data_IF_253693344335
#
_entry.id   IF_253693344335
#
_cell.length_a   1.000
_cell.length_b   1.000
_cell.length_c   1.000
_cell.angle_alpha   90.00
_cell.angle_beta   90.00
_cell.angle_gamma   90.00
#
_symmetry.space_group_name_H-M   'P 1'
#
loop_
_entity.id
_entity.type
_entity.pdbx_description
1 polymer ?
#
# COMPACT_ATOMS: atom_id res chain seq x y z
N UNK A 1 -10.41 1.71 -15.83
CA UNK A 1 -9.09 1.79 -15.42
C UNK A 1 -9.73 0.63 -14.06
N UNK A 2 -9.59 -0.85 -14.73
CA UNK A 2 -10.09 -1.24 -12.93
C UNK A 2 -9.17 -0.90 -11.87
N UNK A 3 -9.59 -0.86 -11.22
CA UNK A 3 -8.98 -0.07 -9.98
C UNK A 3 -8.08 -0.99 -8.93
N UNK A 4 -7.80 -1.98 -9.63
CA UNK A 4 -6.93 -3.27 -8.81
C UNK A 4 -5.77 -2.82 -8.74
N UNK A 5 -5.25 -2.78 -7.90
CA UNK A 5 -3.67 -2.95 -7.44
C UNK A 5 -3.38 -4.35 -7.33
N UNK A 6 -1.95 -4.18 -7.65
CA UNK A 6 -1.33 -5.83 -8.18
C UNK A 6 -0.56 -5.32 -6.41
N UNK A 7 -0.69 -6.96 -5.76
CA UNK A 7 0.26 -6.77 -4.68
C UNK A 7 0.79 -8.27 -4.37
N UNK A 8 1.61 -8.33 -3.56
CA UNK A 8 2.16 -9.66 -2.99
C UNK A 8 1.60 -9.67 -1.43
N UNK A 9 1.18 -11.19 -0.37
CA UNK A 9 1.13 -11.11 0.49
C UNK A 9 2.81 -11.87 1.25
N UNK A 10 3.49 -11.55 0.52
CA UNK A 10 4.71 -12.34 1.32
C UNK A 10 5.37 -13.92 0.36
N UNK A 11 4.70 -14.46 0.28
CA UNK A 11 4.65 -15.65 0.00
C UNK A 11 4.77 -15.90 -1.65
N UNK A 12 4.86 -15.01 -2.68
CA UNK A 12 4.94 -15.24 -3.96
C UNK A 12 3.97 -15.19 -5.15
N UNK A 13 2.49 -15.36 -3.83
CA UNK A 13 1.07 -15.23 -4.14
C UNK A 13 1.23 -13.64 -4.94
N UNK A 14 0.55 -13.76 -6.09
CA UNK A 14 0.09 -12.14 -6.54
C UNK A 14 -1.10 -12.20 -6.64
N UNK A 15 -2.09 -10.75 -6.12
CA UNK A 15 -2.98 -10.85 -5.51
C UNK A 15 -3.14 -9.63 -6.13
N UNK A 16 -4.90 -9.05 -6.13
CA UNK A 16 -5.42 -7.82 -6.53
C UNK A 16 -6.22 -7.53 -5.75
N UNK A 17 -5.96 -5.96 -5.24
CA UNK A 17 -7.18 -5.63 -3.99
C UNK A 17 -7.74 -4.16 -4.85
N UNK A 18 -8.71 -3.51 -4.33
CA UNK A 18 -9.05 -2.15 -4.83
C UNK A 18 -8.40 -1.01 -4.08
N UNK A 19 -8.04 -0.19 -4.73
CA UNK A 19 -7.44 1.07 -4.18
C UNK A 19 -8.13 1.32 -2.46
N UNK A 20 -9.55 1.27 -2.10
CA UNK A 20 -10.03 1.70 -1.08
C UNK A 20 -9.54 0.79 0.05
N UNK A 21 -9.40 -0.79 -0.20
CA UNK A 21 -8.89 -1.74 0.82
C UNK A 21 -7.50 -1.55 0.84
N UNK A 22 -6.79 -1.34 0.00
CA UNK A 22 -5.77 -0.65 0.48
C UNK A 22 -5.07 0.91 1.52
N UNK A 23 -6.48 1.59 1.20
CA UNK A 23 -6.05 2.93 1.74
C UNK A 23 -6.51 2.45 3.38
N UNK A 24 -7.74 2.08 3.19
CA UNK A 24 -7.85 0.86 4.96
C UNK A 24 -7.10 0.56 5.42
N UNK A 25 -6.07 0.02 4.81
CA UNK A 25 -4.87 -1.40 5.64
C UNK A 25 -3.99 -0.32 6.18
N UNK A 26 -3.46 0.85 5.22
CA UNK A 26 -2.49 1.90 5.45
C UNK A 26 -2.90 2.50 6.81
N UNK A 27 -4.44 3.21 6.99
CA UNK A 27 -4.76 3.88 8.10
C UNK A 27 -4.25 2.62 9.14
N UNK A 28 -5.03 1.01 9.45
CA UNK A 28 -5.22 0.08 10.30
C UNK A 28 -3.47 -0.03 10.59
N UNK A 29 -2.29 0.27 10.15
CA UNK A 29 -1.16 -0.35 9.82
C UNK A 29 -0.56 0.77 10.55
N UNK A 30 -0.80 2.04 10.08
CA UNK A 30 -0.45 3.28 10.49
C UNK A 30 -0.21 3.42 12.11
N UNK A 31 -1.82 3.22 12.28
CA UNK A 31 -2.72 3.18 13.26
C UNK A 31 -2.35 2.22 14.68
N UNK A 32 -1.85 0.97 14.36
CA UNK A 32 -1.08 0.07 15.35
C UNK A 32 0.16 0.18 15.47
N UNK A 33 0.96 0.44 14.22
CA UNK A 33 2.38 1.09 14.22
C UNK A 33 2.24 2.01 15.27
N UNK A 34 1.62 3.09 15.51
CA UNK A 34 1.99 4.57 16.32
C UNK A 34 1.44 4.07 17.33
N UNK A 35 0.21 3.16 17.42
CA UNK A 35 0.22 2.58 19.08
C UNK A 35 1.02 1.95 19.60
N UNK A 36 1.83 1.21 18.97
CA UNK A 36 2.82 0.01 19.35
C UNK A 36 4.47 0.68 19.63
N UNK A 37 4.34 1.50 18.55
CA UNK A 37 5.91 2.26 18.21
C UNK A 37 5.77 3.46 19.34
N UNK A 38 4.45 3.91 20.17
CA UNK A 38 4.42 5.34 21.04
C UNK A 38 4.75 6.18 20.22
N UNK A 39 4.80 6.75 18.90
CA UNK A 39 5.00 7.88 17.94
C UNK A 39 3.62 8.19 17.71
N UNK A 40 3.57 9.75 17.37
CA UNK A 40 2.64 10.42 15.83
C UNK A 40 2.43 9.41 14.73
N UNK A 41 0.85 9.46 14.84
CA UNK A 41 0.66 9.08 13.41
C UNK A 41 1.16 9.83 12.41
N UNK A 42 1.23 9.03 10.74
CA UNK A 42 1.36 9.55 9.57
C UNK A 42 0.63 10.41 9.72
N UNK A 43 0.64 11.94 9.26
CA UNK A 43 -0.34 12.71 8.99
C UNK A 43 -0.93 12.49 6.94
N UNK A 44 -2.03 12.72 7.38
CA UNK A 44 -2.94 12.54 5.72
C UNK A 44 -2.16 12.47 4.33
N UNK A 45 -1.59 13.41 4.52
CA UNK A 45 -0.35 13.44 3.45
C UNK A 45 0.74 12.76 3.02
N UNK A 46 0.94 12.21 4.27
CA UNK A 46 1.76 11.45 4.45
C UNK A 46 1.59 9.75 4.19
N UNK A 47 0.26 9.21 4.59
CA UNK A 47 -0.58 8.25 4.51
C UNK A 47 -0.50 8.19 2.83
N UNK A 48 -0.73 9.48 2.42
CA UNK A 48 -1.15 9.36 0.32
C UNK A 48 0.15 9.12 0.31
N UNK A 49 1.28 9.37 0.70
CA UNK A 49 2.67 9.43 -0.39
C UNK A 49 2.65 7.87 -0.11
N UNK A 50 2.17 6.93 1.02
CA UNK A 50 2.37 5.46 1.05
C UNK A 50 1.68 4.91 0.00
N UNK A 51 0.49 5.60 -0.06
CA UNK A 51 -0.61 5.15 -1.01
C UNK A 51 -0.01 4.89 -2.38
N UNK A 52 0.75 6.16 -3.27
CA UNK A 52 1.18 6.58 -4.31
C UNK A 52 1.98 4.92 -4.35
N UNK A 53 3.06 5.46 -3.58
CA UNK A 53 4.39 4.03 -3.30
C UNK A 53 3.44 2.60 -3.86
N UNK A 54 2.87 2.30 -2.61
CA UNK A 54 2.21 0.85 -3.11
C UNK A 54 1.33 0.68 -3.54
N UNK A 55 0.85 1.51 -4.30
CA UNK A 55 0.09 1.50 -5.47
C UNK A 55 0.89 1.56 -7.03
N UNK A 56 2.28 1.98 -7.13
CA UNK A 56 2.85 1.90 -7.92
C UNK A 56 3.47 0.37 -9.07
N UNK A 57 2.71 0.43 -10.16
CA UNK A 57 2.95 -0.82 -10.68
C UNK A 57 4.37 -1.56 -10.75
N UNK A 58 5.19 -0.71 -11.08
CA UNK A 58 6.91 -1.08 -10.90
C UNK A 58 7.21 -1.34 -9.38
N UNK A 59 6.66 -1.10 -8.50
CA UNK A 59 7.63 -1.24 -7.13
C UNK A 59 7.62 -2.74 -6.84
N UNK A 60 7.08 -3.57 -7.93
CA UNK A 60 7.87 -5.07 -6.79
C UNK A 60 8.72 -5.73 -8.11
N UNK A 61 8.97 -5.00 -9.68
CA UNK A 61 9.92 -5.84 -10.53
C UNK A 61 10.71 -4.09 -11.42
N UNK A 62 10.43 -3.67 -10.51
CA UNK A 62 10.77 -1.96 -11.24
C UNK A 62 10.65 -1.45 -12.60
N UNK A 63 9.97 -2.13 -13.48
CA UNK A 63 9.16 -1.97 -14.47
C UNK A 63 7.77 -1.91 -14.76
N UNK A 64 7.23 -1.24 -15.87
CA UNK A 64 5.66 -1.75 -16.04
C UNK A 64 5.78 -3.33 -16.48
N UNK A 65 4.76 -4.18 -15.87
CA UNK A 65 4.24 -5.54 -16.61
C UNK A 65 3.87 -5.65 -17.57
N UNK A 66 4.21 -6.24 -18.54
CA UNK A 66 4.34 -6.06 -20.04
C UNK A 66 4.12 -5.13 -21.36
N UNK A 67 4.90 -4.14 -19.96
CA UNK A 67 5.21 -3.23 -21.46
C UNK A 67 7.06 -3.19 -21.45
#
# INVERSE_FOLDING_TARGET
>A
MSDAISTRMGDGERITMPASELRDEILAGTEDASEKGQVPQLAEGEQEELFEILAHPTRMVSVEPGK
#
